data_IF_545254431245
#
_entry.id   IF_545254431245
#
_cell.length_a   1.000
_cell.length_b   1.000
_cell.length_c   1.000
_cell.angle_alpha   90.00
_cell.angle_beta   90.00
_cell.angle_gamma   90.00
#
_symmetry.space_group_name_H-M   'P 1'
#
loop_
_entity.id
_entity.type
_entity.pdbx_description
1 polymer ?
#
# COMPACT_ATOMS: atom_id res chain seq x y z
N UNK A 1 27.98 -9.86 -8.21
CA UNK A 1 28.16 -9.79 -5.82
C UNK A 1 29.79 -10.08 -6.10
N UNK A 2 30.20 -8.73 -5.21
CA UNK A 2 31.83 -8.82 -4.68
C UNK A 2 31.94 -9.46 -3.48
N UNK A 3 33.11 -10.85 -3.27
CA UNK A 3 33.62 -11.12 -2.44
C UNK A 3 34.49 -10.31 -1.31
N UNK A 4 34.35 -9.86 0.21
CA UNK A 4 34.41 -9.31 0.54
C UNK A 4 35.45 -9.90 1.56
N UNK A 5 35.08 -10.68 1.96
CA UNK A 5 36.69 -11.82 2.74
C UNK A 5 35.51 -13.18 2.26
N UNK A 6 36.64 -14.25 2.29
CA UNK A 6 36.83 -15.56 1.81
C UNK A 6 37.11 -15.83 0.74
N UNK A 7 36.18 -17.11 0.22
CA UNK A 7 36.15 -17.62 -1.27
C UNK A 7 35.07 -17.95 -1.43
N UNK A 8 34.23 -17.91 -2.50
CA UNK A 8 32.88 -18.45 -3.08
C UNK A 8 33.41 -19.57 -4.40
N UNK A 9 32.89 -20.66 -3.70
CA UNK A 9 32.94 -21.57 -4.68
C UNK A 9 31.54 -22.32 -5.03
N UNK A 10 31.87 -22.61 -6.57
CA UNK A 10 30.85 -23.32 -7.19
C UNK A 10 30.44 -24.29 -6.76
N UNK A 11 29.02 -24.62 -6.41
CA UNK A 11 28.17 -25.66 -5.62
C UNK A 11 28.00 -25.47 -4.01
N UNK A 12 28.30 -24.07 -3.27
CA UNK A 12 28.68 -24.38 -2.10
C UNK A 12 27.34 -23.49 -1.89
N UNK A 13 26.37 -23.96 -0.33
CA UNK A 13 25.59 -23.51 0.13
C UNK A 13 26.03 -22.13 0.97
N UNK A 14 25.05 -21.20 0.43
CA UNK A 14 25.10 -19.83 1.42
C UNK A 14 24.15 -19.22 2.20
N UNK A 15 24.15 -18.36 2.87
CA UNK A 15 22.94 -18.06 3.87
C UNK A 15 22.79 -16.33 3.32
N UNK A 16 21.94 -16.06 3.13
CA UNK A 16 21.11 -14.49 2.34
C UNK A 16 20.55 -14.03 4.18
N UNK A 17 21.66 -13.33 4.73
CA UNK A 17 21.25 -12.74 6.16
C UNK A 17 20.11 -11.96 6.11
N UNK A 18 19.99 -11.00 4.96
CA UNK A 18 18.86 -9.89 4.74
C UNK A 18 17.41 -10.45 4.78
N UNK A 19 17.63 -11.64 4.14
CA UNK A 19 15.84 -12.79 4.43
C UNK A 19 16.08 -13.59 4.79
N UNK A 20 16.87 -14.49 5.83
CA UNK A 20 16.43 -15.63 6.49
C UNK A 20 16.77 -16.95 5.42
N UNK A 21 17.56 -16.53 4.31
CA UNK A 21 17.44 -18.07 2.96
C UNK A 21 18.40 -18.51 2.89
N UNK A 22 18.59 -19.82 2.44
CA UNK A 22 19.55 -20.57 2.13
C UNK A 22 20.04 -20.79 0.70
N UNK A 23 20.61 -20.47 -0.01
CA UNK A 23 21.13 -19.92 -1.35
C UNK A 23 22.37 -21.19 -2.19
N UNK A 24 22.40 -21.59 -2.90
CA UNK A 24 23.14 -22.95 -3.24
C UNK A 24 23.69 -21.62 -4.81
N UNK A 25 24.53 -21.34 -4.76
CA UNK A 25 25.88 -20.82 -5.82
C UNK A 25 25.90 -21.73 -6.89
N UNK A 26 25.11 -21.86 -7.82
CA UNK A 26 25.43 -22.32 -9.39
C UNK A 26 25.92 -21.64 -10.29
N UNK A 27 27.01 -22.15 -11.01
CA UNK A 27 27.32 -21.40 -12.45
C UNK A 27 28.24 -19.92 -12.12
N UNK A 28 28.96 -20.23 -11.29
CA UNK A 28 30.11 -19.07 -10.65
C UNK A 28 30.76 -18.84 -12.40
N UNK A 29 30.61 -17.29 -12.66
CA UNK A 29 31.49 -16.94 -13.98
C UNK A 29 31.80 -15.34 -13.63
N UNK A 30 32.82 -14.64 -14.21
CA UNK A 30 33.52 -13.70 -14.39
C UNK A 30 33.19 -13.14 -15.43
N UNK A 31 32.10 -11.87 -15.15
CA UNK A 31 31.84 -11.51 -16.13
C UNK A 31 33.01 -10.70 -17.32
N UNK A 32 33.07 -10.83 -18.98
CA UNK A 32 34.35 -10.47 -19.38
C UNK A 32 33.76 -9.80 -20.66
N UNK A 33 33.39 -8.52 -20.46
CA UNK A 33 32.80 -7.87 -21.81
C UNK A 33 31.45 -8.20 -22.15
N UNK A 34 31.69 -9.40 -23.41
CA UNK A 34 30.76 -10.30 -23.50
C UNK A 34 31.08 -11.34 -23.55
N UNK A 35 31.81 -12.24 -23.10
CA UNK A 35 32.28 -13.40 -22.75
C UNK A 35 31.83 -13.88 -21.32
N UNK A 36 31.52 -15.36 -21.11
CA UNK A 36 31.62 -15.79 -19.58
C UNK A 36 32.06 -16.50 -19.28
N UNK A 37 32.88 -16.44 -18.68
CA UNK A 37 34.06 -17.56 -18.27
C UNK A 37 33.62 -18.02 -16.78
N UNK A 38 32.93 -19.22 -16.87
CA UNK A 38 32.80 -19.94 -15.79
C UNK A 38 34.10 -20.36 -15.12
N UNK A 39 33.69 -20.10 -13.90
CA UNK A 39 35.58 -20.29 -12.85
C UNK A 39 34.58 -21.52 -11.69
N UNK A 40 35.93 -21.95 -11.26
CA UNK A 40 35.02 -23.08 -10.26
C UNK A 40 35.33 -22.01 -8.59
N UNK A 41 36.04 -21.10 -8.56
CA UNK A 41 35.92 -20.45 -7.51
C UNK A 41 36.73 -18.65 -7.35
N UNK A 42 35.95 -17.76 -6.50
CA UNK A 42 36.44 -16.53 -6.54
C UNK A 42 36.80 -15.97 -5.41
N UNK A 43 38.15 -15.33 -5.32
CA UNK A 43 38.56 -15.04 -4.15
C UNK A 43 38.09 -13.49 -3.75
N UNK A 44 38.52 -13.55 -2.02
CA UNK A 44 38.29 -11.77 -1.58
C UNK A 44 38.73 -10.94 -2.72
N UNK A 45 38.37 -9.42 -2.45
CA UNK A 45 38.08 -8.91 -4.06
C UNK A 45 37.66 -9.29 -5.20
N UNK A 46 37.14 -10.28 -5.62
CA UNK A 46 36.92 -10.53 -7.02
C UNK A 46 35.37 -10.37 -7.24
N UNK A 47 35.19 -9.90 -8.61
CA UNK A 47 33.55 -9.39 -8.92
C UNK A 47 33.77 -10.60 -9.62
N UNK A 48 32.26 -11.16 -9.31
CA UNK A 48 31.93 -12.67 -9.82
C UNK A 48 29.81 -12.20 -10.50
N UNK A 49 29.71 -13.02 -11.30
CA UNK A 49 27.92 -13.14 -10.90
C UNK A 49 27.47 -14.90 -11.04
N UNK A 50 26.75 -14.73 -10.24
CA UNK A 50 25.91 -16.00 -9.80
C UNK A 50 24.20 -16.21 -10.66
N UNK A 51 24.22 -17.10 -11.57
CA UNK A 51 22.90 -17.31 -12.25
C UNK A 51 22.25 -18.13 -10.94
N UNK A 52 20.34 -18.17 -11.22
CA UNK A 52 19.33 -18.76 -10.49
C UNK A 52 19.77 -18.86 -8.83
N UNK A 53 19.98 -17.73 -8.12
CA UNK A 53 19.49 -17.26 -6.74
C UNK A 53 18.20 -17.05 -6.93
N UNK A 54 17.17 -17.72 -5.47
CA UNK A 54 15.92 -17.81 -5.36
C UNK A 54 15.26 -16.51 -4.99
N UNK A 55 16.07 -16.26 -4.12
CA UNK A 55 15.63 -15.31 -2.86
C UNK A 55 16.79 -14.11 -2.56
N UNK A 56 17.69 -13.61 -3.68
CA UNK A 56 18.73 -12.90 -3.55
C UNK A 56 18.40 -11.54 -4.03
N UNK A 57 17.96 -10.19 -3.55
CA UNK A 57 18.29 -8.91 -4.60
C UNK A 57 18.94 -8.12 -4.01
N UNK A 58 19.19 -6.77 -4.74
CA UNK A 58 20.23 -5.89 -5.35
C UNK A 58 20.78 -5.08 -3.63
N UNK A 59 21.61 -5.78 -3.23
CA UNK A 59 22.22 -5.02 -1.90
C UNK A 59 22.34 -6.08 -0.50
N UNK A 60 21.46 -7.38 -0.77
CA UNK A 60 21.70 -8.57 -0.15
C UNK A 60 22.77 -8.92 0.55
N UNK A 61 23.37 -9.08 1.86
CA UNK A 61 24.79 -9.72 1.88
C UNK A 61 24.57 -11.52 2.22
N UNK A 62 25.21 -11.85 1.21
CA UNK A 62 25.29 -13.38 1.31
C UNK A 62 26.76 -14.20 2.04
N UNK A 63 26.35 -14.65 3.22
CA UNK A 63 27.44 -15.28 3.93
C UNK A 63 27.96 -17.06 4.19
N UNK A 64 28.76 -17.14 4.56
CA UNK A 64 28.98 -18.54 4.72
C UNK A 64 27.90 -19.32 5.95
N UNK A 65 27.72 -20.68 5.63
CA UNK A 65 27.01 -21.24 6.80
C UNK A 65 27.21 -21.13 7.92
N UNK A 66 26.66 -20.31 9.52
CA UNK A 66 27.50 -19.88 10.46
C UNK A 66 28.13 -18.86 10.72
N UNK A 67 28.78 -18.43 9.67
CA UNK A 67 29.12 -17.00 9.69
C UNK A 67 28.08 -15.91 9.80
N UNK A 68 28.00 -14.82 10.67
CA UNK A 68 26.81 -14.15 10.99
C UNK A 68 26.91 -12.59 10.36
N UNK A 69 27.97 -12.30 9.37
CA UNK A 69 28.17 -11.01 9.25
C UNK A 69 27.06 -10.42 8.38
N UNK A 70 26.77 -9.00 8.29
CA UNK A 70 26.06 -8.56 7.56
C UNK A 70 26.39 -7.60 7.06
N UNK A 71 27.11 -7.40 6.53
CA UNK A 71 27.93 -5.85 5.59
C UNK A 71 26.53 -4.56 5.58
N UNK A 72 26.69 -3.18 5.86
CA UNK A 72 26.28 -2.00 5.79
C UNK A 72 25.22 -1.70 4.39
N UNK A 73 24.00 -1.87 4.61
CA UNK A 73 23.00 -1.97 3.21
C UNK A 73 23.56 -0.73 2.65
N UNK A 74 22.81 -0.63 1.20
CA UNK A 74 23.19 0.61 0.32
C UNK A 74 21.81 1.36 0.63
N UNK A 75 22.34 2.99 1.68
CA UNK A 75 21.02 3.40 1.16
C UNK A 75 20.48 3.99 -0.26
N UNK A 76 19.70 3.61 -0.37
CA UNK A 76 19.03 3.99 -1.39
C UNK A 76 18.43 5.59 -1.39
N UNK A 77 18.11 6.60 -2.51
CA UNK A 77 17.85 7.86 -2.09
C UNK A 77 16.24 7.45 -2.67
N UNK A 78 15.28 8.16 -1.89
CA UNK A 78 13.93 7.88 -1.96
C UNK A 78 13.30 8.44 -3.60
N UNK A 79 12.51 7.98 -4.00
CA UNK A 79 12.29 8.55 -5.19
C UNK A 79 10.76 9.65 -4.90
N UNK A 80 11.33 10.59 -5.80
CA UNK A 80 10.64 12.41 -5.38
C UNK A 80 9.52 12.00 -6.40
N UNK A 81 9.76 11.45 -7.52
CA UNK A 81 8.38 11.72 -8.84
C UNK A 81 7.36 10.51 -8.38
N UNK A 82 6.31 10.99 -8.94
CA UNK A 82 5.41 10.11 -9.26
C UNK A 82 4.43 10.11 -10.44
N UNK A 83 4.32 9.09 -10.98
CA UNK A 83 3.39 9.36 -12.03
C UNK A 83 2.18 8.17 -11.68
N UNK A 84 0.82 8.64 -12.53
CA UNK A 84 -0.38 7.47 -12.16
C UNK A 84 0.24 6.28 -13.57
N UNK A 85 -0.09 5.35 -13.89
CA UNK A 85 0.46 4.27 -15.08
C UNK A 85 -1.00 3.67 -15.65
N UNK A 86 -1.34 3.25 -16.26
CA UNK A 86 -2.44 2.11 -16.67
C UNK A 86 -2.13 0.91 -17.70
N UNK A 87 -2.53 -0.30 -17.81
CA UNK A 87 -2.21 -0.71 -18.86
C UNK A 87 -3.11 -0.37 -20.43
N UNK A 88 -2.49 -0.38 -21.46
CA UNK A 88 -2.87 0.17 -22.73
C UNK A 88 -4.20 -0.82 -22.82
N UNK A 89 -3.89 -1.95 -22.15
CA UNK A 89 -4.73 -3.39 -22.92
C UNK A 89 -5.86 -3.72 -21.56
N UNK A 90 -7.02 -4.03 -21.53
CA UNK A 90 -7.96 -4.39 -20.14
C UNK A 90 -7.59 -5.87 -20.49
N UNK A 91 -7.42 -6.58 -19.20
CA UNK A 91 -6.49 -8.12 -18.71
C UNK A 91 -4.85 -8.03 -18.82
N UNK A 92 -4.08 -7.15 -19.05
CA UNK A 92 -2.73 -6.89 -18.37
C UNK A 92 -2.21 -6.62 -17.32
N UNK A 93 -3.09 -6.58 -16.72
CA UNK A 93 -3.38 -5.89 -15.36
C UNK A 93 -2.15 -7.12 -14.27
N UNK A 94 -2.35 -8.12 -14.51
CA UNK A 94 -1.90 -9.41 -13.52
C UNK A 94 -0.30 -9.60 -14.68
N UNK A 95 0.12 -8.94 -15.30
CA UNK A 95 0.93 -8.86 -15.88
C UNK A 95 1.82 -7.55 -15.98
N UNK A 96 1.36 -6.65 -15.66
CA UNK A 96 1.70 -5.49 -15.37
C UNK A 96 2.53 -5.38 -13.84
N UNK A 97 1.17 -6.09 -12.48
CA UNK A 97 1.98 -6.13 -11.29
C UNK A 97 3.11 -7.26 -11.11
N UNK A 98 3.12 -8.02 -11.83
CA UNK A 98 4.32 -8.58 -11.77
C UNK A 98 5.42 -8.30 -12.32
N UNK A 99 5.46 -7.66 -13.40
CA UNK A 99 6.59 -6.96 -13.92
C UNK A 99 6.76 -5.72 -13.62
N UNK A 100 6.21 -5.14 -12.31
CA UNK A 100 6.57 -3.78 -11.66
C UNK A 100 7.01 -4.48 -10.53
N UNK A 101 6.67 -5.83 -9.86
CA UNK A 101 7.40 -6.55 -8.59
C UNK A 101 9.24 -6.87 -9.31
N UNK A 102 8.44 -7.46 -10.54
CA UNK A 102 10.17 -7.54 -10.47
C UNK A 102 11.18 -6.56 -11.09
N UNK A 103 10.78 -5.74 -11.18
CA UNK A 103 11.49 -3.99 -12.15
C UNK A 103 11.88 -3.98 -10.65
N UNK A 104 10.90 -3.79 -9.23
CA UNK A 104 11.28 -3.19 -8.02
C UNK A 104 12.07 -4.61 -7.52
N UNK A 105 12.21 -5.11 -7.70
CA UNK A 105 13.55 -6.21 -7.25
C UNK A 105 14.96 -6.36 -7.72
N UNK A 106 14.98 -5.47 -8.96
CA UNK A 106 16.36 -5.30 -9.83
C UNK A 106 16.29 -3.88 -9.03
N UNK A 107 15.60 -2.81 -9.38
CA UNK A 107 15.98 -1.69 -8.78
C UNK A 107 15.27 -1.44 -7.88
N UNK A 108 15.65 -1.04 -6.87
CA UNK A 108 15.24 -0.60 -4.56
C UNK A 108 14.86 0.60 -4.92
N UNK A 109 15.33 1.38 -6.32
CA UNK A 109 14.85 3.30 -6.09
C UNK A 109 13.66 3.26 -6.73
N UNK A 110 12.76 2.51 -7.73
CA UNK A 110 11.94 1.79 -8.25
C UNK A 110 10.96 1.79 -7.65
N UNK A 111 9.64 2.21 -7.07
CA UNK A 111 8.44 1.38 -6.66
C UNK A 111 7.11 1.79 -7.13
N UNK A 112 6.49 0.54 -6.98
CA UNK A 112 4.77 0.74 -7.68
C UNK A 112 3.60 0.24 -6.54
N UNK A 113 3.03 1.07 -6.29
CA UNK A 113 1.71 0.84 -5.20
C UNK A 113 0.37 1.10 -6.12
N UNK A 114 -0.30 0.45 -5.75
CA UNK A 114 -1.76 0.56 -5.82
C UNK A 114 -2.24 1.39 -5.07
N UNK A 115 -3.14 2.62 -5.59
CA UNK A 115 -3.73 3.46 -4.20
C UNK A 115 -5.46 3.16 -4.90
N UNK A 116 -5.99 2.11 -3.62
CA UNK A 116 -7.07 1.93 -3.91
C UNK A 116 -8.03 3.25 -3.58
N UNK A 117 -7.97 4.09 -3.07
CA UNK A 117 -9.17 5.32 -3.07
C UNK A 117 -9.32 6.42 -4.31
N UNK A 118 -7.94 5.90 -4.98
CA UNK A 118 -8.33 6.29 -6.86
C UNK A 118 -8.53 5.59 -8.19
N UNK A 119 -7.83 3.95 -7.79
CA UNK A 119 -8.40 2.88 -8.38
C UNK A 119 -6.96 3.26 -9.39
N UNK A 120 -5.83 3.59 -9.01
CA UNK A 120 -4.81 3.93 -9.95
C UNK A 120 -3.44 3.37 -9.36
N UNK A 121 -2.73 2.94 -10.10
CA UNK A 121 -1.23 2.49 -10.00
C UNK A 121 -0.09 3.92 -9.82
N UNK A 122 -0.02 4.30 -8.92
CA UNK A 122 1.25 4.82 -8.61
C UNK A 122 2.48 4.31 -8.77
N UNK A 123 3.47 4.57 -9.83
CA UNK A 123 4.96 4.57 -9.98
C UNK A 123 5.30 5.27 -9.72
N UNK A 124 6.73 5.57 -8.72
CA UNK A 124 7.58 6.29 -8.25
C UNK A 124 9.30 6.18 -8.37
N UNK A 125 9.84 6.87 -8.97
CA UNK A 125 11.33 7.10 -9.34
C UNK A 125 11.92 8.61 -9.46
N UNK A 126 12.81 7.85 -9.18
CA UNK A 126 14.32 9.39 -9.41
C UNK A 126 14.13 10.41 -9.77
N UNK A 127 13.75 10.22 -10.93
CA UNK A 127 13.82 11.06 -12.13
C UNK A 127 12.56 10.78 -13.33
N UNK A 128 12.22 11.57 -14.26
CA UNK A 128 11.30 11.56 -15.35
C UNK A 128 12.00 10.23 -16.68
N UNK A 129 13.19 10.59 -16.60
CA UNK A 129 14.34 9.61 -17.56
C UNK A 129 14.21 8.27 -17.00
N UNK A 130 14.70 8.02 -15.50
CA UNK A 130 14.62 7.00 -15.19
C UNK A 130 12.86 6.05 -15.10
N UNK A 131 11.74 6.70 -14.83
CA UNK A 131 10.60 6.41 -15.06
C UNK A 131 10.31 5.72 -16.62
N UNK A 132 10.67 7.06 -17.64
CA UNK A 132 10.60 6.42 -18.74
C UNK A 132 11.30 4.93 -19.15
N UNK A 133 12.72 5.03 -18.88
CA UNK A 133 13.35 3.70 -19.18
C UNK A 133 12.89 2.46 -18.08
N UNK A 134 12.03 2.99 -17.25
CA UNK A 134 11.77 2.00 -16.33
C UNK A 134 10.32 0.99 -17.22
N UNK A 135 9.36 2.37 -18.08
CA UNK A 135 8.08 1.46 -18.43
C UNK A 135 8.75 1.14 -19.89
N UNK A 136 9.52 1.09 -20.30
CA UNK A 136 10.57 1.09 -22.14
C UNK A 136 10.94 -0.63 -21.70
N UNK A 137 11.39 -0.57 -20.41
CA UNK A 137 11.79 -2.30 -19.74
C UNK A 137 10.78 -3.02 -19.48
N UNK A 138 9.71 -2.64 -19.03
CA UNK A 138 8.64 -3.33 -18.66
C UNK A 138 8.10 -3.37 -20.16
N UNK A 139 8.00 -2.75 -21.41
CA UNK A 139 7.37 -3.23 -22.75
C UNK A 139 8.58 -4.10 -23.30
N UNK A 140 9.59 -4.08 -23.47
CA UNK A 140 10.19 -4.95 -23.61
C UNK A 140 10.31 -6.19 -23.03
N UNK A 141 10.93 -6.12 -21.79
CA UNK A 141 10.80 -7.44 -21.79
C UNK A 141 9.23 -8.69 -20.89
N UNK A 142 8.36 -7.50 -20.73
CA UNK A 142 7.40 -8.40 -20.53
C UNK A 142 6.17 -8.28 -21.28
N UNK A 143 6.29 -7.23 -22.08
CA UNK A 143 5.69 -7.55 -23.81
C UNK A 143 4.30 -6.08 -23.03
N UNK A 144 4.41 -5.73 -22.40
CA UNK A 144 3.16 -4.78 -21.58
C UNK A 144 3.48 -3.39 -21.97
N UNK A 145 2.46 -2.74 -22.85
CA UNK A 145 2.38 -1.72 -22.91
C UNK A 145 1.87 -0.51 -21.62
N UNK A 146 2.12 0.44 -21.25
CA UNK A 146 1.62 1.72 -20.25
C UNK A 146 1.36 2.72 -20.51
N UNK A 147 0.19 3.37 -20.18
CA UNK A 147 -0.07 4.98 -20.45
C UNK A 147 0.22 5.21 -19.08
N UNK A 148 0.38 6.49 -19.49
CA UNK A 148 1.09 7.56 -18.52
C UNK A 148 0.20 8.51 -17.80
N UNK A 149 -0.46 8.82 -16.99
CA UNK A 149 -1.38 9.99 -16.20
C UNK A 149 -0.59 10.89 -15.15
N UNK A 150 -1.16 11.92 -15.30
CA UNK A 150 -0.77 12.68 -14.07
C UNK A 150 -1.73 12.04 -12.71
N UNK A 151 -1.09 11.58 -11.49
CA UNK A 151 -1.68 11.12 -10.50
C UNK A 151 -2.69 12.01 -10.21
N UNK A 152 -3.69 11.79 -9.55
CA UNK A 152 -5.40 11.90 -9.11
C UNK A 152 -4.54 12.18 -7.61
N UNK A 153 -5.34 13.38 -7.45
CA UNK A 153 -5.23 14.38 -5.51
C UNK A 153 -6.56 13.28 -5.09
N UNK A 154 -6.65 12.57 -4.01
CA UNK A 154 -7.38 12.26 -2.72
C UNK A 154 -7.79 13.51 -2.34
N UNK A 155 -9.16 14.25 -2.79
CA UNK A 155 -9.75 15.08 -2.50
C UNK A 155 -10.71 14.82 -1.48
N UNK A 156 -10.55 15.42 0.25
CA UNK A 156 -11.65 15.25 1.11
C UNK A 156 -12.62 16.14 1.12
N UNK A 157 -13.43 16.12 1.66
CA UNK A 157 -14.43 17.05 2.29
C UNK A 157 -14.54 17.75 3.53
N UNK A 158 -15.11 18.72 4.02
CA UNK A 158 -15.45 18.69 5.18
C UNK A 158 -16.18 20.29 5.65
N UNK A 159 -16.36 20.18 7.01
CA UNK A 159 -17.91 21.32 7.04
C UNK A 159 -17.27 22.17 7.59
N UNK A 160 -17.92 23.74 7.57
CA UNK A 160 -17.46 25.06 8.12
C UNK A 160 -18.37 25.58 9.02
N UNK A 161 -19.43 25.23 9.51
CA UNK A 161 -20.84 25.76 10.00
C UNK A 161 -21.13 24.30 11.04
N UNK A 162 -21.38 24.58 12.32
CA UNK A 162 -22.29 23.77 12.96
C UNK A 162 -23.50 23.63 12.31
N UNK A 163 -23.79 22.39 12.40
CA UNK A 163 -25.33 21.81 12.33
C UNK A 163 -26.13 21.18 12.77
N UNK A 164 -27.96 21.08 13.42
CA UNK A 164 -28.37 20.61 13.65
C UNK A 164 -29.32 19.40 12.90
N UNK A 165 -29.65 17.89 13.31
CA UNK A 165 -30.38 17.42 11.59
C UNK A 165 -31.19 15.74 12.81
N UNK A 166 -32.17 16.00 12.51
CA UNK A 166 -33.35 14.45 12.67
C UNK A 166 -33.01 13.29 11.60
N UNK A 167 -32.54 12.04 12.40
CA UNK A 167 -32.75 10.94 11.39
C UNK A 167 -33.35 10.01 11.97
N UNK A 168 -34.79 10.42 11.65
CA UNK A 168 -36.01 9.33 12.10
C UNK A 168 -36.25 8.28 10.80
N UNK A 169 -36.25 6.95 11.04
CA UNK A 169 -35.92 6.00 10.47
C UNK A 169 -37.35 4.57 11.37
N UNK A 170 -38.42 4.84 10.21
CA UNK A 170 -39.81 4.01 10.88
C UNK A 170 -40.22 2.99 9.76
N UNK A 171 -39.57 1.83 9.64
CA UNK A 171 -40.49 0.92 8.44
C UNK A 171 -40.96 -0.41 9.70
N UNK A 172 -42.89 -0.68 8.76
CA UNK A 172 -43.30 -1.39 9.27
C UNK A 172 -44.14 -2.62 8.23
N UNK A 173 -43.05 -3.18 8.08
CA UNK A 173 -43.58 -4.00 6.70
C UNK A 173 -43.76 -5.89 7.75
N UNK A 174 -45.37 -6.41 7.92
CA UNK A 174 -45.56 -7.77 8.10
C UNK A 174 -44.77 -8.64 8.89
N UNK A 175 -43.68 -8.37 9.44
CA UNK A 175 -42.67 -8.79 10.21
C UNK A 175 -42.10 -7.72 11.66
N UNK A 176 -40.87 -7.91 12.15
CA UNK A 176 -40.87 -7.31 12.83
C UNK A 176 -39.97 -5.92 12.60
N UNK A 177 -40.63 -5.13 13.36
CA UNK A 177 -40.44 -3.37 12.67
C UNK A 177 -38.70 -3.02 13.20
N UNK A 178 -38.78 -1.79 12.03
CA UNK A 178 -37.83 -1.30 12.67
C UNK A 178 -37.84 0.07 12.66
N UNK A 179 -37.10 0.68 13.88
CA UNK A 179 -37.29 2.08 14.22
C UNK A 179 -36.22 2.85 14.56
N UNK A 180 -36.02 3.42 14.28
CA UNK A 180 -34.46 4.32 14.76
C UNK A 180 -34.79 5.91 14.57
N UNK A 181 -34.61 6.51 15.86
CA UNK A 181 -34.37 8.16 16.00
C UNK A 181 -33.64 9.06 16.45
N UNK A 182 -32.24 9.39 16.01
CA UNK A 182 -31.38 10.09 16.24
C UNK A 182 -31.81 11.57 16.33
N UNK A 183 -31.29 12.48 16.96
CA UNK A 183 -30.74 13.81 16.66
C UNK A 183 -29.05 13.92 16.89
N UNK A 184 -28.65 14.44 15.87
CA UNK A 184 -27.09 14.85 15.99
C UNK A 184 -26.98 15.80 15.28
N UNK A 185 -25.71 17.03 16.30
CA UNK A 185 -24.91 18.04 15.84
C UNK A 185 -23.88 17.63 15.41
N UNK A 186 -23.49 18.33 14.35
CA UNK A 186 -22.49 18.31 13.81
C UNK A 186 -21.44 19.41 13.41
N UNK A 187 -20.04 19.13 13.94
CA UNK A 187 -19.16 20.27 14.01
C UNK A 187 -17.88 20.14 13.26
N UNK A 188 -17.68 21.54 12.80
CA UNK A 188 -16.03 21.31 12.25
C UNK A 188 -14.78 21.40 13.33
N UNK A 189 -14.00 20.31 13.24
CA UNK A 189 -12.54 20.17 13.66
C UNK A 189 -11.60 20.81 13.06
N UNK A 190 -10.37 21.11 13.62
CA UNK A 190 -9.32 21.50 13.28
C UNK A 190 -9.00 20.49 12.35
N UNK A 191 -7.86 21.05 11.32
CA UNK A 191 -7.33 20.39 9.77
C UNK A 191 -6.80 19.02 10.33
N UNK A 192 -6.84 18.02 10.31
CA UNK A 192 -5.66 16.24 10.91
C UNK A 192 -6.68 16.32 12.20
N UNK A 193 -7.43 16.61 12.79
CA UNK A 193 -7.79 16.18 13.54
C UNK A 193 -8.95 15.04 13.53
N UNK A 194 -9.37 14.36 12.40
CA UNK A 194 -9.89 13.17 12.15
C UNK A 194 -11.62 13.97 12.30
N UNK A 195 -12.25 12.44 12.57
CA UNK A 195 -13.44 12.13 13.18
C UNK A 195 -13.58 11.58 14.57
N UNK A 196 -14.37 12.91 14.91
CA UNK A 196 -14.77 12.34 16.93
C UNK A 196 -16.34 12.56 16.82
N UNK A 197 -16.64 11.30 17.68
CA UNK A 197 -18.05 10.92 18.35
C UNK A 197 -18.76 10.93 19.84
N UNK A 198 -18.99 12.38 20.08
CA UNK A 198 -19.26 12.26 21.33
C UNK A 198 -20.90 11.73 21.97
N UNK A 199 -20.86 10.95 22.67
CA UNK A 199 -22.35 10.74 23.28
C UNK A 199 -22.83 11.73 24.21
N UNK A 200 -23.52 12.69 24.29
CA UNK A 200 -24.05 13.51 24.72
C UNK A 200 -25.82 13.58 25.33
N UNK A 201 -26.36 11.97 25.16
CA UNK A 201 -27.35 11.84 25.22
C UNK A 201 -27.65 11.59 26.83
N UNK A 202 -29.06 12.25 27.39
CA UNK A 202 -29.58 12.56 28.52
C UNK A 202 -30.40 11.68 28.87
N UNK A 203 -30.82 11.55 29.95
CA UNK A 203 -32.45 10.66 30.40
C UNK A 203 -32.18 9.07 29.95
N UNK A 204 -31.50 8.36 29.35
CA UNK A 204 -31.68 7.48 28.61
C UNK A 204 -32.74 6.74 27.02
N UNK A 205 -32.59 8.07 26.29
CA UNK A 205 -33.48 8.66 25.11
C UNK A 205 -33.06 7.43 23.92
N UNK A 206 -31.98 7.07 24.26
CA UNK A 206 -31.50 5.77 23.77
C UNK A 206 -30.49 5.05 24.43
N UNK A 207 -30.69 3.50 24.32
CA UNK A 207 -29.86 2.53 25.22
C UNK A 207 -28.75 3.14 24.58
N UNK A 208 -27.66 2.77 25.30
CA UNK A 208 -26.06 2.90 25.40
C UNK A 208 -25.64 2.06 24.46
N UNK A 209 -26.69 0.53 24.41
CA UNK A 209 -25.94 -0.61 23.24
C UNK A 209 -26.08 -0.05 21.86
N UNK A 210 -27.06 0.99 21.58
CA UNK A 210 -27.18 1.59 19.98
C UNK A 210 -26.43 2.28 19.42
N UNK A 211 -25.94 2.80 20.73
CA UNK A 211 -25.25 4.37 20.13
C UNK A 211 -23.72 3.90 19.29
N UNK A 212 -23.23 2.94 19.45
CA UNK A 212 -22.02 2.67 18.40
C UNK A 212 -22.77 1.76 16.74
N UNK A 213 -23.68 1.57 16.85
CA UNK A 213 -24.43 1.30 16.14
C UNK A 213 -25.08 2.85 14.77
N UNK A 214 -25.27 4.14 15.40
CA UNK A 214 -25.18 5.26 14.94
C UNK A 214 -24.27 5.97 15.09
N UNK A 215 -22.51 5.83 15.55
CA UNK A 215 -21.45 5.77 15.22
C UNK A 215 -21.17 5.35 13.72
N UNK A 216 -21.36 3.99 13.47
CA UNK A 216 -20.94 3.34 12.71
C UNK A 216 -22.16 3.75 11.46
N UNK A 217 -22.89 3.99 11.37
CA UNK A 217 -23.52 4.75 10.42
C UNK A 217 -23.59 6.28 10.03
N UNK A 218 -22.85 6.68 10.98
CA UNK A 218 -22.30 8.14 10.61
C UNK A 218 -21.02 7.96 9.70
N UNK A 219 -19.78 6.89 10.19
CA UNK A 219 -18.85 6.71 9.70
C UNK A 219 -18.90 6.35 8.43
N UNK A 220 -20.38 5.20 8.15
CA UNK A 220 -20.38 4.89 6.72
C UNK A 220 -21.06 6.16 5.40
N UNK A 221 -21.77 6.86 5.97
CA UNK A 221 -22.22 8.06 5.52
C UNK A 221 -21.07 9.06 5.31
N UNK A 222 -20.26 9.30 5.97
CA UNK A 222 -18.97 9.88 5.81
C UNK A 222 -17.79 8.86 4.99
N UNK A 223 -18.10 8.45 4.51
CA UNK A 223 -17.14 8.16 3.64
C UNK A 223 -18.01 8.53 1.73
N UNK A 224 -18.80 8.91 1.69
CA UNK A 224 -19.11 9.54 0.44
C UNK A 224 -19.89 10.60 1.27
N UNK A 225 -19.08 11.94 0.59
CA UNK A 225 -19.69 13.34 0.78
C UNK A 225 -20.87 13.51 0.08
N UNK A 226 -21.36 14.47 0.18
CA UNK A 226 -22.73 15.15 -0.37
C UNK A 226 -21.84 16.35 -1.53
N UNK A 227 -20.79 16.67 -1.41
CA UNK A 227 -20.67 17.57 -2.71
C UNK A 227 -20.30 16.85 -4.27
N UNK A 228 -18.96 16.33 -3.98
CA UNK A 228 -18.36 15.25 -4.98
C UNK A 228 -18.41 13.55 -4.47
N UNK A 229 -18.54 13.27 -3.73
CA UNK A 229 -18.80 12.11 -2.93
C UNK A 229 -17.46 11.52 -2.18
N UNK A 230 -16.48 12.51 -2.27
CA UNK A 230 -15.15 12.24 -1.33
C UNK A 230 -15.32 11.90 0.18
N UNK A 231 -14.60 11.44 1.09
CA UNK A 231 -14.68 11.10 2.21
C UNK A 231 -14.59 12.35 2.80
N UNK A 232 -15.77 12.35 3.83
CA UNK A 232 -15.65 13.47 4.75
C UNK A 232 -14.97 13.22 6.11
N UNK A 233 -13.73 14.48 6.15
CA UNK A 233 -12.92 14.52 7.37
C UNK A 233 -12.78 15.73 8.15
N UNK A 234 -12.44 15.48 9.28
CA UNK A 234 -12.44 16.60 10.69
C UNK A 234 -13.69 17.40 10.71
N UNK A 235 -14.44 16.04 11.41
CA UNK A 235 -15.80 16.77 12.18
C UNK A 235 -15.54 16.23 13.04
N UNK A 236 -16.80 16.42 13.88
CA UNK A 236 -17.02 16.08 15.58
C UNK A 236 -18.55 15.66 15.12
N UNK A 237 -19.11 14.92 15.64
CA UNK A 237 -20.65 14.57 15.61
C UNK A 237 -21.27 14.37 17.04
N UNK A 238 -22.20 15.09 18.01
CA UNK A 238 -22.68 14.73 18.99
C UNK A 238 -24.06 14.15 18.81
N UNK A 239 -24.20 12.96 19.21
CA UNK A 239 -25.74 12.25 19.42
C UNK A 239 -26.15 12.83 21.09
N UNK A 240 -27.00 13.84 20.61
CA UNK A 240 -27.53 14.57 22.11
C UNK A 240 -28.70 14.43 22.33
N UNK A 241 -30.02 13.65 21.78
CA UNK A 241 -31.11 13.43 21.64
C UNK A 241 -31.68 12.07 20.73
N UNK A 242 -32.82 11.20 21.45
CA UNK A 242 -33.36 10.56 20.10
C UNK A 242 -34.73 9.82 20.27
N UNK A 243 -35.20 8.97 20.13
CA UNK A 243 -35.94 7.83 20.39
C UNK A 243 -35.81 6.49 20.31
N UNK A 244 -36.39 5.58 20.94
CA UNK A 244 -36.38 4.11 20.54
C UNK A 244 -37.49 3.51 20.97
N UNK A 245 -37.76 2.63 20.13
CA UNK A 245 -39.39 1.26 20.57
C UNK A 245 -38.68 0.38 21.31
N UNK A 246 -39.13 -0.13 22.06
CA UNK A 246 -38.63 -1.75 23.03
C UNK A 246 -38.59 -2.93 22.31
N UNK A 247 -39.30 -3.27 20.92
CA UNK A 247 -39.61 -4.10 20.51
C UNK A 247 -39.32 -3.81 19.31
N UNK A 248 -39.07 -2.81 18.30
CA UNK A 248 -39.12 -2.74 16.96
C UNK A 248 -37.29 -2.04 16.88
N UNK A 249 -36.83 -1.07 18.19
CA UNK A 249 -35.45 -0.68 17.57
C UNK A 249 -34.46 -1.90 17.09
N UNK A 250 -33.70 -1.57 16.24
CA UNK A 250 -32.75 -2.64 15.98
C UNK A 250 -31.23 -2.16 15.44
N UNK A 251 -30.42 -2.93 15.63
CA UNK A 251 -29.00 -1.79 14.91
C UNK A 251 -29.17 -1.13 13.72
#
# INVERSE_FOLDING_TARGET
>A
FRVFTGVAESGATVDNRARGSSERISHLAIPDATTRDEVGRLHAGDIGVVSKLKDTHSGDTLSAQGKGLTLPGINWPKADISIAIRPASRGEEDKLSTGLTKLHEEDPTFSASFEPELSQTIARGLGELHLNIAMERLSRKYGVKVETEPPRIPYRETITRSAEGQGRYKKQTGGRGQFGDCWLRIRPRARGEGYEFIKKIVGGAIPGKFVPAVDKGVKEAAGRGVIAGYPVVDFEVECYDGSYHSVDSSE
#
